data_IF_841710488576
#
_entry.id   IF_841710488576
#
_cell.length_a   1.000
_cell.length_b   1.000
_cell.length_c   1.000
_cell.angle_alpha   90.00
_cell.angle_beta   90.00
_cell.angle_gamma   90.00
#
_symmetry.space_group_name_H-M   'P 1'
#
loop_
_entity.id
_entity.type
_entity.pdbx_description
1 polymer ?
#
# COMPACT_ATOMS: atom_id res chain seq x y z
N UNK A 1 -5.59 12.83 20.14
CA UNK A 1 -5.62 13.86 18.91
C UNK A 1 -5.38 13.13 17.39
N UNK A 2 -5.73 13.65 16.10
CA UNK A 2 -4.68 12.83 15.46
C UNK A 2 -4.38 14.15 14.77
N UNK A 3 -2.95 13.38 13.89
CA UNK A 3 -2.56 14.58 12.81
C UNK A 3 -2.34 13.70 11.23
N UNK A 4 -3.20 14.56 10.46
CA UNK A 4 -2.76 13.86 8.99
C UNK A 4 -2.92 14.93 8.15
N UNK A 5 -1.54 14.37 7.19
CA UNK A 5 -1.06 15.65 6.72
C UNK A 5 -1.44 15.17 5.00
N UNK A 6 -2.24 16.09 4.13
CA UNK A 6 -2.27 15.68 2.60
C UNK A 6 -1.10 16.92 1.88
N UNK A 7 -0.76 16.34 0.75
CA UNK A 7 0.26 16.82 0.05
C UNK A 7 0.11 18.10 -0.77
N UNK A 8 0.67 18.83 -0.74
CA UNK A 8 0.22 19.90 -2.10
C UNK A 8 1.54 19.85 -2.97
N UNK A 9 0.91 20.55 -4.37
CA UNK A 9 1.75 20.09 -5.37
C UNK A 9 3.29 20.37 -4.85
N UNK A 10 4.14 19.33 -5.13
CA UNK A 10 5.70 19.49 -4.69
C UNK A 10 6.11 18.65 -3.90
N UNK A 11 5.18 17.73 -3.53
CA UNK A 11 5.61 17.06 -1.83
C UNK A 11 5.63 15.75 -1.95
N UNK A 12 6.56 15.32 -1.09
CA UNK A 12 7.56 13.64 -1.53
C UNK A 12 6.41 13.14 -0.87
N UNK A 13 5.41 13.23 -0.33
CA UNK A 13 4.40 12.01 0.45
C UNK A 13 3.18 13.03 0.06
N UNK A 14 2.16 11.56 -0.56
CA UNK A 14 0.95 11.81 -0.56
C UNK A 14 -0.22 12.42 0.61
N UNK A 15 0.24 11.36 1.08
CA UNK A 15 -0.50 11.66 2.34
C UNK A 15 0.01 10.54 3.60
N UNK A 16 0.01 11.28 4.35
CA UNK A 16 0.51 11.30 5.79
C UNK A 16 0.43 10.86 7.24
N UNK A 17 -0.01 9.79 7.46
CA UNK A 17 -0.96 9.65 8.69
C UNK A 17 0.68 9.26 10.24
N UNK A 18 0.78 10.51 10.66
CA UNK A 18 2.10 10.96 11.53
C UNK A 18 1.87 10.05 12.84
N UNK A 19 0.63 10.13 13.42
CA UNK A 19 0.79 9.89 14.74
C UNK A 19 -1.16 10.05 15.09
N UNK A 20 -1.58 8.85 16.48
CA UNK A 20 -2.90 8.50 16.03
C UNK A 20 -3.12 7.06 16.88
N UNK A 21 -4.52 6.99 17.23
CA UNK A 21 -4.78 6.02 18.16
C UNK A 21 -6.18 4.99 17.49
N UNK A 22 -6.86 6.38 16.80
CA UNK A 22 -8.43 5.73 16.03
C UNK A 22 -8.55 5.94 14.71
N UNK A 23 -9.42 5.37 13.90
CA UNK A 23 -9.49 5.71 12.83
C UNK A 23 -9.60 6.47 11.69
N UNK A 24 -8.98 6.23 10.67
CA UNK A 24 -9.26 7.73 9.77
C UNK A 24 -9.83 6.83 8.44
N UNK A 25 -11.24 7.50 7.96
CA UNK A 25 -11.75 6.82 6.56
C UNK A 25 -11.29 7.93 5.62
N UNK A 26 -10.47 7.87 4.36
CA UNK A 26 -10.76 8.64 3.06
C UNK A 26 -11.43 8.01 2.21
N UNK A 27 -12.41 8.37 1.40
CA UNK A 27 -13.18 7.83 0.56
C UNK A 27 -13.13 9.05 -1.07
N UNK A 28 -12.84 8.46 -2.10
CA UNK A 28 -12.77 8.76 -3.23
C UNK A 28 -12.33 9.94 -3.50
N UNK A 29 -10.53 9.45 -3.12
CA UNK A 29 -9.65 10.09 -2.90
C UNK A 29 -8.59 10.09 -4.23
N UNK A 30 -7.82 10.89 -4.86
CA UNK A 30 -6.92 10.92 -5.84
C UNK A 30 -5.53 11.41 -4.92
N UNK A 31 -4.44 10.49 -5.25
CA UNK A 31 -3.14 10.66 -4.06
C UNK A 31 -1.64 11.32 -5.35
N UNK A 32 -1.44 12.16 -5.16
CA UNK A 32 -0.42 12.80 -6.07
C UNK A 32 0.80 13.01 -5.25
N UNK A 33 2.20 12.57 -5.22
CA UNK A 33 3.37 13.03 -5.27
C UNK A 33 4.10 13.44 -6.45
N UNK A 34 4.63 14.50 -5.83
CA UNK A 34 5.46 15.43 -7.58
C UNK A 34 6.72 15.53 -6.90
N UNK A 35 7.51 14.81 -6.21
CA UNK A 35 8.98 15.36 -5.78
C UNK A 35 9.54 14.95 -7.14
N UNK A 36 10.91 14.94 -7.23
CA UNK A 36 11.53 14.08 -7.95
C UNK A 36 12.41 12.90 -7.65
N UNK A 37 12.45 12.59 -6.13
CA UNK A 37 12.69 11.70 -5.47
C UNK A 37 12.43 11.23 -4.27
N UNK A 38 12.03 9.51 -3.85
CA UNK A 38 12.02 9.22 -2.85
C UNK A 38 10.34 9.88 -2.73
N UNK A 39 9.48 9.42 -3.81
CA UNK A 39 8.11 9.63 -3.20
C UNK A 39 7.49 8.32 -2.64
N UNK A 40 6.54 9.15 -2.16
CA UNK A 40 5.65 7.84 -1.66
C UNK A 40 3.95 8.37 -1.47
N UNK A 41 3.23 7.37 -2.00
CA UNK A 41 1.68 7.72 -1.92
C UNK A 41 0.65 7.80 -0.67
N UNK A 42 0.98 6.91 -0.21
CA UNK A 42 0.48 7.00 1.55
C UNK A 42 1.87 6.50 1.94
N UNK A 43 1.73 7.38 3.56
CA UNK A 43 2.52 6.99 4.59
C UNK A 43 2.14 6.93 6.34
N UNK A 44 2.49 5.69 6.30
CA UNK A 44 2.10 5.90 8.25
C UNK A 44 3.04 5.53 9.32
N UNK A 45 3.82 6.67 9.99
CA UNK A 45 4.63 7.00 11.03
C UNK A 45 4.57 6.30 11.44
N UNK A 46 5.67 6.17 12.11
CA UNK A 46 5.95 4.90 13.33
C UNK A 46 5.49 5.34 14.79
N UNK A 47 5.26 6.38 14.94
CA UNK A 47 3.98 6.31 15.88
C UNK A 47 3.10 6.48 15.77
N UNK A 48 2.37 6.16 14.85
CA UNK A 48 1.18 6.28 14.15
C UNK A 48 0.72 4.67 14.89
N UNK A 49 -0.18 4.61 15.96
CA UNK A 49 -1.03 2.94 16.07
C UNK A 49 -2.68 3.21 15.71
N UNK A 50 -2.81 3.89 14.80
CA UNK A 50 -4.37 3.74 14.41
C UNK A 50 -4.81 2.90 13.02
N UNK A 51 -5.71 3.00 12.23
CA UNK A 51 -6.68 2.11 11.13
C UNK A 51 -6.80 3.59 10.12
N UNK A 52 -5.81 3.81 9.31
CA UNK A 52 -6.49 4.92 8.18
C UNK A 52 -6.51 3.48 7.13
N UNK A 53 -7.76 4.07 6.45
CA UNK A 53 -8.69 3.22 5.80
C UNK A 53 -9.03 4.27 4.38
N UNK A 54 -8.46 3.59 3.03
CA UNK A 54 -8.62 4.37 1.78
C UNK A 54 -9.58 3.43 1.27
N UNK A 55 -10.67 4.21 0.86
CA UNK A 55 -11.42 3.81 -0.16
C UNK A 55 -12.01 4.17 -1.60
N UNK A 56 -12.17 3.37 -2.81
CA UNK A 56 -11.81 4.00 -4.07
C UNK A 56 -10.97 5.21 -4.18
N UNK A 57 -9.73 4.72 -4.05
CA UNK A 57 -8.46 5.57 -4.54
C UNK A 57 -7.86 5.54 -5.40
N UNK A 58 -7.31 6.71 -6.26
CA UNK A 58 -6.47 6.58 -7.62
C UNK A 58 -5.21 7.32 -6.85
N UNK A 59 -4.38 6.61 -7.74
CA UNK A 59 -2.77 7.05 -7.05
C UNK A 59 -2.22 6.81 -8.77
N UNK A 60 -2.56 8.42 -9.23
CA UNK A 60 -2.18 8.79 -10.19
C UNK A 60 -0.90 9.46 -10.72
N UNK A 61 0.00 9.61 -9.62
CA UNK A 61 1.61 9.95 -9.86
C UNK A 61 2.49 8.89 -9.99
N UNK A 62 3.85 9.02 -9.71
CA UNK A 62 4.42 8.39 -10.08
C UNK A 62 5.33 7.97 -8.80
N UNK A 63 4.74 7.61 -7.88
CA UNK A 63 5.32 7.21 -6.50
C UNK A 63 6.46 6.17 -7.18
N UNK A 64 8.12 6.69 -6.13
CA UNK A 64 8.68 5.51 -6.02
C UNK A 64 8.16 4.24 -4.69
N UNK A 65 7.56 4.29 -3.98
CA UNK A 65 6.43 3.55 -3.29
C UNK A 65 5.12 3.59 -3.30
N UNK A 66 4.22 2.57 -3.15
CA UNK A 66 2.66 3.15 -3.29
C UNK A 66 2.13 3.15 -1.48
N UNK A 67 2.78 2.32 -0.91
CA UNK A 67 2.49 2.69 0.35
C UNK A 67 3.67 2.62 1.18
N UNK A 68 3.94 3.04 2.63
CA UNK A 68 4.87 2.88 3.33
C UNK A 68 4.10 2.86 4.59
N UNK A 69 4.22 1.64 5.39
CA UNK A 69 3.30 1.22 6.67
C UNK A 69 4.68 0.88 7.67
N UNK A 70 5.01 2.03 8.43
CA UNK A 70 5.97 1.91 9.31
C UNK A 70 5.55 1.07 10.80
N UNK A 71 3.88 1.84 11.22
CA UNK A 71 3.38 1.32 12.12
C UNK A 71 1.77 1.49 11.76
N UNK A 72 0.94 0.84 13.08
CA UNK A 72 -0.61 0.84 12.64
C UNK A 72 -0.75 -0.06 11.57
N UNK A 73 -1.86 0.10 10.88
CA UNK A 73 -3.21 -0.40 10.22
C UNK A 73 -3.52 0.11 9.02
N UNK A 74 -3.18 -0.12 7.67
CA UNK A 74 -3.60 -0.09 6.71
C UNK A 74 -4.74 -0.69 5.75
N UNK A 75 -6.21 -0.04 5.47
CA UNK A 75 -6.65 -0.53 4.67
C UNK A 75 -6.71 0.00 3.51
N UNK A 76 -6.37 -0.78 1.98
CA UNK A 76 -7.09 -0.53 1.02
C UNK A 76 -8.28 -0.87 0.06
N UNK A 77 -8.65 0.16 0.00
CA UNK A 77 -10.04 -0.93 -0.69
C UNK A 77 -10.49 -0.25 -1.95
N UNK A 78 -10.96 -1.28 -3.27
CA UNK A 78 -10.85 -0.73 -4.73
C UNK A 78 -9.88 0.69 -4.79
N UNK A 79 -8.64 0.28 -4.28
CA UNK A 79 -7.32 1.78 -4.93
C UNK A 79 -6.77 0.59 -6.78
N UNK A 80 -6.89 2.03 -6.86
CA UNK A 80 -6.26 1.94 -8.31
C UNK A 80 -4.69 2.47 -8.74
N UNK A 81 -3.92 2.09 -8.75
CA UNK A 81 -2.09 2.42 -9.27
C UNK A 81 -1.82 2.65 -10.57
N UNK A 82 -1.55 3.49 -11.59
CA UNK A 82 -1.40 3.71 -12.67
C UNK A 82 0.14 2.93 -12.13
N UNK A 83 0.79 3.82 -11.58
CA UNK A 83 2.11 3.00 -11.34
C UNK A 83 2.63 3.25 -9.69
N UNK A 84 3.38 2.21 -9.14
CA UNK A 84 3.52 1.80 -7.46
C UNK A 84 4.57 2.04 -7.42
N UNK A 85 5.77 1.93 -7.75
CA UNK A 85 7.21 1.88 -7.60
C UNK A 85 7.30 0.06 -6.75
N UNK A 86 8.08 0.29 -5.89
CA UNK A 86 8.11 -0.59 -4.36
C UNK A 86 7.10 -1.70 -4.51
N UNK A 87 5.68 -0.91 -4.60
CA UNK A 87 4.89 -1.28 -3.67
C UNK A 87 4.61 -0.74 -2.65
N UNK A 88 3.56 -1.73 -1.67
CA UNK A 88 3.52 -1.89 -0.26
C UNK A 88 4.45 -2.30 0.09
N UNK A 89 4.88 -1.33 1.51
CA UNK A 89 6.21 -1.76 2.01
C UNK A 89 6.02 -1.47 3.38
N UNK A 90 5.73 -2.98 4.17
CA UNK A 90 5.29 -3.19 5.67
C UNK A 90 6.26 -3.38 6.79
N UNK A 91 7.05 -2.24 7.52
CA UNK A 91 7.99 -2.54 8.53
C UNK A 91 7.68 -3.26 9.50
N UNK A 92 6.31 -2.48 9.71
CA UNK A 92 5.38 -3.21 11.51
C UNK A 92 4.22 -2.61 11.07
N UNK A 93 3.32 -3.43 11.55
CA UNK A 93 2.27 -3.27 11.58
C UNK A 93 1.10 -4.13 10.73
N UNK A 94 0.00 -3.71 9.90
CA UNK A 94 -0.41 -4.32 8.94
C UNK A 94 -1.43 -4.05 7.77
N UNK A 95 -1.69 -4.41 6.87
CA UNK A 95 -2.20 -4.10 5.60
C UNK A 95 -3.01 -4.87 5.20
N UNK A 96 -4.46 -4.43 5.05
CA UNK A 96 -5.91 -4.92 4.34
C UNK A 96 -5.61 -4.82 3.01
N UNK A 97 -5.22 -5.23 1.64
CA UNK A 97 -6.09 -4.66 0.35
C UNK A 97 -6.78 -5.82 -0.37
N UNK A 98 -7.68 -5.07 -0.42
CA UNK A 98 -8.92 -5.87 -1.27
C UNK A 98 -9.19 -4.65 -2.35
N UNK A 99 -9.03 -5.81 -3.33
CA UNK A 99 -9.45 -5.55 -4.70
C UNK A 99 -8.42 -3.96 -5.21
N UNK A 100 -7.34 -4.47 -4.86
CA UNK A 100 -6.05 -3.42 -5.54
C UNK A 100 -5.50 -3.58 -6.85
N UNK A 101 -5.70 -2.63 -7.82
CA UNK A 101 -5.47 -2.66 -9.23
C UNK A 101 -4.50 -2.33 -9.05
N UNK A 102 -3.03 -2.99 -9.90
CA UNK A 102 -1.98 -2.18 -10.52
C UNK A 102 -1.79 -2.52 -11.73
N UNK A 103 -1.68 -1.59 -12.54
CA UNK A 103 -1.56 -0.99 -13.98
C UNK A 103 0.15 -1.90 -14.71
N UNK A 104 1.29 -1.91 -13.80
CA UNK A 104 2.34 -2.02 -13.89
C UNK A 104 2.86 -3.35 -13.64
N UNK A 105 4.00 -3.92 -14.04
CA UNK A 105 4.24 -5.43 -13.31
C UNK A 105 5.32 -4.77 -12.25
N UNK A 106 5.43 -5.33 -11.32
CA UNK A 106 6.41 -5.21 -10.42
C UNK A 106 6.21 -5.77 -8.93
N UNK A 107 7.04 -5.09 -7.66
CA UNK A 107 7.11 -5.43 -6.34
C UNK A 107 5.43 -5.30 -6.16
N UNK A 108 4.13 -6.10 -5.22
CA UNK A 108 3.08 -6.09 -4.98
C UNK A 108 3.69 -5.70 -3.30
N UNK A 109 4.16 -6.34 -2.43
CA UNK A 109 4.19 -6.00 -1.43
C UNK A 109 5.63 -6.38 -0.90
N UNK A 110 6.45 -5.78 0.36
CA UNK A 110 7.19 -6.25 0.80
C UNK A 110 7.68 -5.98 2.51
N UNK A 111 7.60 -6.93 3.11
CA UNK A 111 7.30 -7.31 4.62
C UNK A 111 8.03 -7.94 4.94
N UNK A 112 8.59 -8.25 6.28
CA UNK A 112 9.79 -8.75 6.97
C UNK A 112 8.59 -9.93 7.65
N UNK A 113 9.21 -11.36 8.19
CA UNK A 113 8.40 -12.62 8.30
C UNK A 113 7.70 -12.00 9.78
N UNK A 114 8.44 -11.56 10.79
CA UNK A 114 8.30 -11.44 12.36
C UNK A 114 7.29 -10.37 12.85
N UNK A 115 7.29 -9.42 12.05
CA UNK A 115 6.64 -7.75 12.58
C UNK A 115 5.36 -7.32 12.04
N UNK A 116 5.08 -8.06 10.48
CA UNK A 116 4.10 -7.23 9.59
C UNK A 116 3.20 -8.70 9.45
N UNK A 117 2.09 -7.84 9.01
CA UNK A 117 1.23 -8.95 8.41
C UNK A 117 0.44 -8.18 7.53
N UNK A 118 -0.15 -8.87 6.59
CA UNK A 118 -0.71 -8.40 5.21
C UNK A 118 -1.90 -9.48 4.85
N UNK A 119 -2.96 -9.45 4.24
CA UNK A 119 -4.33 -9.64 3.93
C UNK A 119 -4.21 -9.04 2.78
N UNK A 120 -3.95 -10.10 1.37
CA UNK A 120 -4.26 -9.38 -0.55
C UNK A 120 -5.48 -10.22 -0.61
N UNK A 121 -6.53 -9.84 -1.01
CA UNK A 121 -7.47 -10.41 -1.38
C UNK A 121 -8.17 -9.65 -2.53
N UNK A 122 -8.17 -10.83 -3.62
CA UNK A 122 -9.04 -10.22 -5.06
C UNK A 122 -8.35 -9.18 -5.63
N UNK A 123 -6.96 -8.84 -5.43
CA UNK A 123 -6.27 -7.91 -5.86
C UNK A 123 -5.98 -8.17 -7.65
N UNK A 124 -5.78 -7.30 -8.32
CA UNK A 124 -5.20 -7.76 -9.67
C UNK A 124 -3.99 -6.78 -10.07
N UNK A 125 -3.10 -7.81 -10.73
CA UNK A 125 -1.36 -7.19 -11.07
C UNK A 125 -1.36 -7.85 -12.56
N UNK A 126 -0.44 -7.17 -13.08
CA UNK A 126 -0.12 -6.75 -14.60
C UNK A 126 1.41 -7.88 -14.42
N UNK A 127 1.32 -8.98 -14.82
CA UNK A 127 2.02 -10.08 -14.23
C UNK A 127 1.78 -10.57 -13.03
N UNK A 128 3.47 -11.88 -12.68
CA UNK A 128 2.65 -12.57 -11.33
C UNK A 128 2.64 -11.43 -10.39
N UNK A 129 1.89 -12.04 -9.43
CA UNK A 129 2.04 -11.20 -8.01
C UNK A 129 3.72 -11.26 -7.37
N UNK A 130 4.06 -10.86 -6.53
CA UNK A 130 5.09 -10.65 -6.27
C UNK A 130 5.49 -10.13 -4.86
N UNK A 131 5.73 -11.21 -4.33
CA UNK A 131 5.90 -10.60 -2.51
C UNK A 131 7.44 -10.96 -1.82
N UNK A 132 7.90 -9.84 -1.37
CA UNK A 132 9.56 -10.34 -0.79
C UNK A 132 9.62 -9.87 -2.28
N UNK A 133 9.97 -9.75 -3.51
CA UNK A 133 10.77 -9.95 -4.51
C UNK A 133 10.35 -11.02 -5.40
N UNK A 134 9.60 -11.78 -5.15
CA UNK A 134 9.83 -13.50 -5.44
C UNK A 134 8.00 -13.50 -6.26
N UNK A 135 7.83 -13.91 -7.32
CA UNK A 135 6.67 -14.32 -7.88
C UNK A 135 5.95 -15.59 -6.52
N UNK A 136 4.83 -15.17 -6.62
CA UNK A 136 3.75 -16.11 -5.50
C UNK A 136 3.80 -17.20 -6.34
N UNK A 137 3.68 -18.82 -6.17
CA UNK A 137 3.72 -19.89 -6.72
C UNK A 137 2.42 -20.40 -6.03
N UNK A 138 1.38 -21.38 -6.88
CA UNK A 138 0.78 -22.34 -6.29
C UNK A 138 1.44 -23.08 -4.60
N UNK A 139 0.83 -23.16 -3.73
CA UNK A 139 1.37 -23.48 -2.25
C UNK A 139 2.58 -22.74 -1.55
N UNK A 140 2.46 -21.61 -1.87
CA UNK A 140 3.46 -20.45 -1.20
C UNK A 140 2.23 -20.26 0.08
N UNK A 141 3.01 -20.54 1.29
CA UNK A 141 2.21 -20.40 2.62
C UNK A 141 3.06 -19.61 3.36
N UNK A 142 2.74 -18.45 3.09
CA UNK A 142 3.47 -17.31 4.34
C UNK A 142 2.82 -17.23 5.42
N UNK A 143 2.95 -17.51 6.61
CA UNK A 143 2.35 -17.41 7.99
C UNK A 143 1.93 -16.17 7.99
N UNK A 144 2.40 -14.95 7.53
CA UNK A 144 2.06 -13.42 7.45
C UNK A 144 1.59 -12.92 6.64
N UNK A 145 1.27 -13.67 5.60
CA UNK A 145 0.37 -13.52 4.25
C UNK A 145 -0.78 -14.31 3.66
N UNK A 146 -1.80 -13.58 4.32
CA UNK A 146 -2.84 -14.33 3.74
C UNK A 146 -3.38 -14.09 2.45
N UNK A 147 -3.53 -14.82 1.02
CA UNK A 147 -3.43 -14.60 -0.17
C UNK A 147 -5.10 -15.16 -0.72
N UNK A 148 -5.93 -14.47 -1.07
CA UNK A 148 -6.96 -15.43 -1.59
C UNK A 148 -7.51 -14.90 -3.00
N UNK A 149 -7.86 -15.37 -4.03
CA UNK A 149 -8.58 -14.73 -5.04
C UNK A 149 -7.91 -13.33 -6.12
N UNK A 150 -6.40 -13.48 -5.74
CA UNK A 150 -5.85 -12.57 -6.43
C UNK A 150 -5.60 -13.07 -7.67
N UNK A 151 -5.19 -12.04 -8.87
CA UNK A 151 -5.36 -12.54 -10.12
C UNK A 151 -4.05 -11.81 -10.84
N UNK A 152 -3.69 -12.53 -11.58
CA UNK A 152 -2.84 -11.78 -13.02
C UNK A 152 -2.78 -11.65 -14.12
N UNK A 153 -3.25 -10.66 -14.33
CA UNK A 153 -3.28 -10.13 -16.37
C UNK A 153 -2.02 -10.68 -16.74
N UNK A 154 -2.17 -10.83 -17.58
CA UNK A 154 -1.14 -11.41 -18.92
C UNK A 154 -0.66 -10.22 -19.51
N UNK A 155 0.23 -9.90 -20.17
CA UNK A 155 0.64 -8.67 -20.71
C UNK A 155 0.01 -8.63 -22.39
#
# INVERSE_FOLDING_TARGET
CFVHGHGTDGSKVGVFFERGRGRIDMVNSELVAMSSQNKIAVKLGADYAGTARLINTMVWGDPTTLAQVDNGTLWLQGLHANRHGNGLQINQGEVTAVNVNLARPGNFLTLPETKAKASLLGNITRGPLIVNRRPVTKGTKKTNVVMRGNVSRNQ
#
